data_IF_395527645068
#
_entry.id   IF_395527645068
#
_cell.length_a   1.000
_cell.length_b   1.000
_cell.length_c   1.000
_cell.angle_alpha   90.00
_cell.angle_beta   90.00
_cell.angle_gamma   90.00
#
_symmetry.space_group_name_H-M   'P 1'
#
loop_
_entity.id
_entity.type
_entity.pdbx_description
1 polymer ?
#
# COMPACT_ATOMS: atom_id res chain seq x y z
N UNK A 1 -41.53 26.35 32.41
CA UNK A 1 -40.90 25.69 31.82
C UNK A 1 -41.06 24.78 30.89
N UNK A 2 -41.01 25.05 29.90
CA UNK A 2 -42.38 24.44 28.73
C UNK A 2 -40.80 23.98 27.80
N UNK A 3 -41.72 22.64 26.65
CA UNK A 3 -40.91 21.89 26.16
C UNK A 3 -39.69 22.23 24.80
N UNK A 4 -40.93 23.54 24.49
CA UNK A 4 -39.98 24.07 23.59
C UNK A 4 -38.68 25.10 23.84
N UNK A 5 -38.15 25.35 25.19
CA UNK A 5 -36.80 25.20 25.97
C UNK A 5 -35.60 24.42 25.87
N UNK A 6 -35.91 23.59 26.01
CA UNK A 6 -35.02 22.42 25.51
C UNK A 6 -34.55 21.87 24.65
N UNK A 7 -35.38 22.07 23.51
CA UNK A 7 -35.39 21.65 21.77
C UNK A 7 -34.22 22.91 21.48
N UNK A 8 -34.25 24.33 21.95
CA UNK A 8 -33.13 25.44 21.57
C UNK A 8 -32.34 25.25 21.86
N UNK A 9 -31.99 24.71 23.43
CA UNK A 9 -30.64 24.43 23.83
C UNK A 9 -30.19 23.51 23.20
N UNK A 10 -30.83 21.92 22.99
CA UNK A 10 -30.23 21.19 22.29
C UNK A 10 -29.69 21.65 20.43
N UNK A 11 -30.25 22.09 19.79
CA UNK A 11 -29.75 22.69 18.52
C UNK A 11 -28.75 23.91 18.62
N UNK A 12 -28.33 24.15 19.45
CA UNK A 12 -27.77 24.99 19.46
C UNK A 12 -26.08 24.34 20.42
N UNK A 13 -26.58 23.70 21.14
CA UNK A 13 -25.55 22.54 21.48
C UNK A 13 -25.03 21.46 20.28
N UNK A 14 -26.12 21.20 19.87
CA UNK A 14 -25.53 20.06 18.23
C UNK A 14 -24.80 20.96 17.23
N UNK A 15 -25.26 22.37 17.12
CA UNK A 15 -24.46 23.40 16.42
C UNK A 15 -23.22 23.46 16.75
N UNK A 16 -22.64 23.53 17.68
CA UNK A 16 -21.57 23.59 18.08
C UNK A 16 -20.71 22.52 18.47
N UNK A 17 -21.29 21.48 18.95
CA UNK A 17 -20.97 20.16 18.78
C UNK A 17 -20.10 20.18 17.17
N UNK A 18 -20.95 20.43 16.10
CA UNK A 18 -20.96 20.50 14.83
C UNK A 18 -19.85 21.07 14.09
N UNK A 19 -19.12 21.84 14.47
CA UNK A 19 -18.39 23.07 14.24
C UNK A 19 -16.99 22.28 14.84
N UNK A 20 -16.68 21.37 15.76
CA UNK A 20 -15.53 21.11 16.59
C UNK A 20 -15.19 19.79 15.57
N UNK A 21 -15.45 19.09 14.68
CA UNK A 21 -15.34 18.32 14.24
C UNK A 21 -14.87 18.39 12.99
N UNK A 22 -14.52 19.39 12.04
CA UNK A 22 -13.52 19.67 11.26
C UNK A 22 -11.71 18.87 11.32
N UNK A 23 -11.71 18.27 12.24
CA UNK A 23 -10.59 17.65 12.40
C UNK A 23 -10.91 15.99 12.75
N UNK A 24 -11.55 14.99 11.50
CA UNK A 24 -11.84 14.11 11.51
C UNK A 24 -10.34 13.84 10.39
N UNK A 25 -9.09 14.01 10.72
CA UNK A 25 -8.02 13.67 10.05
C UNK A 25 -7.90 12.76 9.68
N UNK A 26 -8.61 12.55 8.06
CA UNK A 26 -8.49 11.30 7.41
C UNK A 26 -6.88 11.42 7.05
N UNK A 27 -6.37 10.26 8.52
CA UNK A 27 -5.28 10.05 8.82
C UNK A 27 -4.90 8.84 8.40
N UNK A 28 -4.86 8.23 6.87
CA UNK A 28 -4.03 6.98 6.63
C UNK A 28 -3.10 6.73 7.06
N UNK A 29 -2.95 5.69 8.68
CA UNK A 29 -2.08 5.81 9.48
C UNK A 29 -0.79 4.80 8.93
N UNK A 30 -0.52 4.69 7.65
CA UNK A 30 -0.28 3.62 7.00
C UNK A 30 0.48 4.30 5.43
N UNK A 31 -0.09 5.38 5.02
CA UNK A 31 0.14 5.77 3.61
C UNK A 31 0.74 7.26 3.80
N UNK A 32 0.09 8.22 5.22
CA UNK A 32 0.69 9.30 5.11
C UNK A 32 1.79 10.09 6.52
N UNK A 33 2.10 8.67 6.78
CA UNK A 33 3.17 8.97 8.07
C UNK A 33 4.22 8.73 7.02
N UNK A 34 5.33 9.10 7.68
CA UNK A 34 6.58 9.06 7.42
C UNK A 34 7.18 7.72 7.97
N UNK A 35 6.33 6.98 9.27
CA UNK A 35 6.69 5.78 9.69
C UNK A 35 6.48 4.61 8.35
N UNK A 36 5.13 5.14 7.69
CA UNK A 36 4.66 4.38 6.73
C UNK A 36 5.19 4.16 5.60
N UNK A 37 5.95 5.51 4.98
CA UNK A 37 6.51 5.64 4.11
C UNK A 37 8.70 4.92 3.99
N UNK A 38 8.65 4.49 5.24
CA UNK A 38 10.07 3.73 6.07
C UNK A 38 9.51 2.55 5.23
N UNK A 39 8.00 2.13 6.27
CA UNK A 39 8.15 0.13 6.08
C UNK A 39 7.68 -0.36 4.62
N UNK A 40 7.02 0.60 3.85
CA UNK A 40 6.92 0.59 2.29
C UNK A 40 8.13 0.68 1.54
N UNK A 41 9.10 0.90 1.65
CA UNK A 41 10.27 1.35 1.03
C UNK A 41 11.01 -0.12 1.67
N UNK A 42 11.15 0.06 2.87
CA UNK A 42 11.61 -0.60 3.23
C UNK A 42 11.34 -2.28 3.24
N UNK A 43 9.95 -2.69 2.86
CA UNK A 43 9.44 -4.08 2.56
C UNK A 43 9.82 -4.38 1.14
N UNK A 44 9.70 -3.19 0.21
CA UNK A 44 10.39 -3.17 -1.07
C UNK A 44 12.02 -3.92 -1.40
N UNK A 45 12.72 -2.68 -0.40
CA UNK A 45 14.09 -3.31 -0.33
C UNK A 45 14.18 -4.97 -0.08
N UNK A 46 13.52 -5.45 1.01
CA UNK A 46 13.92 -6.02 2.14
C UNK A 46 13.24 -7.67 0.66
N UNK A 47 12.44 -7.48 0.26
CA UNK A 47 11.49 -8.58 -0.81
C UNK A 47 12.54 -8.37 -1.91
N UNK A 48 13.26 -7.70 -2.76
CA UNK A 48 13.65 -7.49 -3.99
C UNK A 48 15.24 -8.15 -3.62
N UNK A 49 15.96 -8.24 -1.94
CA UNK A 49 16.76 -8.67 -1.47
C UNK A 49 16.78 -10.37 -1.74
N UNK A 50 15.65 -10.83 -1.37
CA UNK A 50 15.61 -12.25 -0.64
C UNK A 50 16.59 -12.99 -1.98
N UNK A 51 16.76 -13.11 -3.24
CA UNK A 51 17.88 -14.00 -3.80
C UNK A 51 19.54 -14.05 -3.50
N UNK A 52 19.62 -13.07 -2.79
CA UNK A 52 21.05 -13.10 -2.49
C UNK A 52 21.18 -13.78 -1.01
N UNK A 53 19.91 -14.01 -0.16
CA UNK A 53 19.91 -14.99 1.20
C UNK A 53 19.75 -15.99 0.74
N UNK A 54 18.65 -16.23 -0.19
CA UNK A 54 17.59 -17.72 0.22
C UNK A 54 18.06 -18.25 -1.01
N UNK A 55 18.83 -19.45 -1.02
CA UNK A 55 19.58 -20.19 -2.04
C UNK A 55 18.42 -21.23 -2.67
N UNK A 56 17.62 -21.75 -1.03
CA UNK A 56 16.89 -22.67 -1.59
C UNK A 56 15.35 -22.35 -2.46
N UNK A 57 14.86 -22.79 -3.69
CA UNK A 57 14.07 -22.08 -4.26
C UNK A 57 12.82 -22.57 -3.58
N UNK A 58 12.33 -23.42 -2.76
CA UNK A 58 11.42 -23.51 -2.49
C UNK A 58 10.88 -22.82 -1.18
N UNK A 59 12.01 -22.14 -0.37
CA UNK A 59 12.32 -21.36 0.55
C UNK A 59 11.92 -20.04 0.00
N UNK A 60 12.46 -19.42 -0.31
CA UNK A 60 12.45 -18.56 -1.68
C UNK A 60 10.70 -17.76 -2.27
N UNK A 61 10.09 -19.24 -2.99
CA UNK A 61 8.63 -18.98 -3.31
C UNK A 61 7.91 -18.93 -1.61
N UNK A 62 8.03 -19.79 -0.87
CA UNK A 62 7.60 -19.41 0.45
C UNK A 62 7.63 -18.05 0.70
N UNK A 63 8.49 -17.40 0.77
CA UNK A 63 8.97 -16.15 1.19
C UNK A 63 8.19 -15.43 0.12
N UNK A 64 8.21 -15.10 -0.62
CA UNK A 64 7.42 -14.10 -1.58
C UNK A 64 5.96 -14.56 -1.28
N UNK A 65 5.42 -15.56 -0.90
CA UNK A 65 4.08 -16.14 -0.89
C UNK A 65 3.35 -15.67 0.56
N UNK A 66 3.94 -15.82 1.64
CA UNK A 66 4.22 -15.35 2.62
C UNK A 66 4.67 -13.77 2.69
N UNK A 67 5.12 -13.12 2.17
CA UNK A 67 5.20 -11.66 1.92
C UNK A 67 4.09 -11.25 1.50
N UNK A 68 3.49 -12.18 0.12
CA UNK A 68 2.18 -11.24 -0.53
C UNK A 68 0.64 -11.55 0.52
N UNK A 69 0.74 -12.64 0.83
CA UNK A 69 0.02 -12.77 1.91
C UNK A 69 0.11 -12.04 3.15
N UNK A 70 0.75 -11.27 3.59
CA UNK A 70 0.81 -10.34 5.10
C UNK A 70 0.53 -9.23 4.30
N UNK A 71 1.30 -9.10 3.12
CA UNK A 71 0.80 -7.51 2.95
C UNK A 71 -0.57 -7.02 2.28
N UNK A 72 -1.35 -8.14 1.71
CA UNK A 72 -2.64 -8.08 1.06
C UNK A 72 -3.46 -8.64 2.65
N UNK A 73 -3.04 -9.52 3.94
CA UNK A 73 -3.78 -9.42 5.00
C UNK A 73 -3.41 -8.04 5.59
N UNK A 74 -2.92 -7.26 5.44
CA UNK A 74 -2.42 -5.76 6.41
C UNK A 74 -3.85 -4.85 5.51
N UNK A 75 -3.57 -5.23 4.09
CA UNK A 75 -4.42 -3.97 3.54
C UNK A 75 -5.67 -4.35 3.56
N UNK A 76 -6.20 -5.64 4.03
CA UNK A 76 -7.75 -6.19 4.11
C UNK A 76 -7.99 -5.54 5.63
N UNK A 77 -6.88 -5.89 6.55
CA UNK A 77 -7.19 -5.57 7.76
C UNK A 77 -7.09 -3.99 8.19
N UNK A 78 -6.66 -3.20 7.60
CA UNK A 78 -6.59 -1.85 7.87
C UNK A 78 -8.18 -1.37 6.86
N UNK A 79 -8.00 -1.57 6.01
CA UNK A 79 -9.66 -1.70 5.37
C UNK A 79 -11.08 -1.63 6.01
N UNK A 80 -10.68 -2.95 6.37
CA UNK A 80 -11.71 -3.59 7.21
C UNK A 80 -12.07 -2.43 9.20
N UNK A 81 -10.95 -2.02 9.31
CA UNK A 81 -10.94 -0.93 10.28
C UNK A 81 -11.76 0.02 9.62
N UNK A 82 -11.27 0.54 8.56
CA UNK A 82 -11.75 1.86 7.91
C UNK A 82 -13.11 1.58 7.66
N UNK A 83 -13.86 0.18 7.37
CA UNK A 83 -15.20 0.04 7.29
C UNK A 83 -16.51 1.24 8.42
N UNK A 84 -16.10 1.26 9.20
CA UNK A 84 -17.06 1.65 10.37
C UNK A 84 -17.10 3.28 9.88
N UNK A 85 -16.41 3.71 9.01
CA UNK A 85 -16.80 5.18 8.23
C UNK A 85 -17.37 5.57 6.73
N UNK A 86 -16.59 4.44 5.97
CA UNK A 86 -17.15 4.07 4.77
C UNK A 86 -17.10 2.60 4.11
N UNK A 87 -18.25 2.76 3.34
CA UNK A 87 -19.22 1.38 2.96
C UNK A 87 -17.86 1.04 1.73
N UNK A 88 -17.04 0.03 2.11
CA UNK A 88 -16.06 -0.27 1.21
C UNK A 88 -16.79 -1.50 0.00
N UNK A 89 -17.03 -1.05 -1.00
CA UNK A 89 -17.35 -1.81 -2.29
C UNK A 89 -18.86 -2.47 -2.84
N UNK A 90 -19.30 -1.20 -2.96
CA UNK A 90 -20.45 -0.93 -4.22
C UNK A 90 -19.75 -1.25 -4.93
N UNK A 91 -19.61 -2.81 -5.79
CA UNK A 91 -19.35 -2.74 -7.45
C UNK A 91 -20.45 -2.03 -7.81
N UNK A 92 -20.05 -0.83 -8.33
CA UNK A 92 -21.22 -0.14 -9.23
C UNK A 92 -22.46 -1.03 -9.77
N UNK A 93 -23.61 -1.00 -9.74
CA UNK A 93 -24.79 -1.54 -10.41
C UNK A 93 -24.77 -1.67 -11.64
N UNK A 94 -24.19 -1.37 -12.57
CA UNK A 94 -23.74 -1.30 -13.94
C UNK A 94 -22.07 -1.57 -13.88
N UNK A 95 -21.63 -2.45 -12.96
CA UNK A 95 -20.38 -2.89 -13.47
C UNK A 95 -20.20 -4.08 -14.09
N UNK A 96 -19.50 -4.39 -15.23
CA UNK A 96 -19.73 -5.61 -16.20
C UNK A 96 -19.46 -6.91 -15.49
N UNK A 97 -20.33 -7.89 -15.20
CA UNK A 97 -20.27 -9.13 -14.71
C UNK A 97 -18.97 -9.84 -15.40
N UNK A 98 -18.05 -10.05 -14.73
CA UNK A 98 -16.69 -10.61 -15.41
C UNK A 98 -16.89 -11.68 -15.39
N UNK A 99 -16.30 -13.02 -16.50
CA UNK A 99 -16.54 -14.19 -16.62
C UNK A 99 -15.27 -14.53 -15.45
N UNK A 100 -15.68 -15.82 -14.90
CA UNK A 100 -14.78 -16.19 -13.48
C UNK A 100 -13.57 -16.59 -14.52
N UNK A 101 -13.14 -16.70 -15.18
CA UNK A 101 -11.65 -16.81 -15.87
C UNK A 101 -11.15 -15.49 -16.14
N UNK A 102 -11.87 -14.62 -15.88
CA UNK A 102 -11.39 -13.36 -15.72
C UNK A 102 -10.05 -12.81 -14.71
N UNK A 103 -10.37 -13.70 -13.41
CA UNK A 103 -9.46 -13.77 -12.32
C UNK A 103 -8.28 -14.39 -12.89
N UNK A 104 -8.09 -15.03 -13.32
CA UNK A 104 -7.21 -16.29 -13.46
C UNK A 104 -6.34 -15.77 -15.00
N UNK A 105 -6.58 -14.28 -15.27
CA UNK A 105 -6.67 -14.06 -16.65
C UNK A 105 -5.17 -12.55 -16.17
N UNK A 106 -6.19 -12.16 -15.24
CA UNK A 106 -5.63 -10.99 -14.62
C UNK A 106 -4.15 -11.48 -13.83
N UNK A 107 -4.48 -12.37 -13.07
CA UNK A 107 -3.26 -13.44 -12.44
C UNK A 107 -2.29 -14.12 -13.30
N UNK A 108 -3.01 -13.96 -14.64
CA UNK A 108 -1.69 -14.91 -15.64
C UNK A 108 -0.51 -13.14 -16.06
N UNK A 109 -1.70 -11.91 -16.37
CA UNK A 109 -1.18 -11.21 -16.99
C UNK A 109 0.04 -10.49 -16.03
N UNK A 110 -0.39 -10.57 -14.73
CA UNK A 110 0.45 -9.82 -13.89
C UNK A 110 1.92 -11.09 -13.57
N UNK A 111 1.42 -12.39 -13.55
CA UNK A 111 2.56 -13.33 -13.56
C UNK A 111 3.57 -12.79 -14.80
N UNK A 112 2.97 -12.10 -16.00
CA UNK A 112 3.73 -12.12 -17.34
C UNK A 112 4.90 -10.77 -17.11
N UNK A 113 3.87 -9.99 -16.35
CA UNK A 113 4.35 -8.56 -16.39
C UNK A 113 5.63 -8.84 -15.39
N UNK A 114 5.36 -9.85 -14.07
CA UNK A 114 6.24 -10.18 -12.97
C UNK A 114 7.60 -10.39 -13.66
N UNK A 115 7.37 -11.73 -14.40
CA UNK A 115 8.16 -12.78 -15.41
C UNK A 115 9.14 -11.53 -16.48
N UNK A 116 8.64 -10.74 -17.19
CA UNK A 116 9.45 -9.86 -17.76
C UNK A 116 10.53 -8.93 -16.81
N UNK A 117 9.55 -8.65 -16.20
CA UNK A 117 10.19 -7.19 -14.55
C UNK A 117 12.08 -8.45 -14.31
N UNK A 118 11.44 -9.99 -13.96
CA UNK A 118 12.50 -10.75 -13.44
C UNK A 118 13.58 -10.94 -14.40
N UNK A 119 13.21 -10.95 -15.57
CA UNK A 119 14.24 -11.50 -16.55
C UNK A 119 15.12 -10.10 -16.83
N UNK A 120 14.56 -8.89 -16.79
CA UNK A 120 15.40 -7.59 -17.11
C UNK A 120 16.57 -7.27 -15.54
N UNK A 121 15.95 -7.91 -14.42
CA UNK A 121 16.40 -7.33 -13.31
C UNK A 121 17.51 -8.78 -13.21
N UNK A 122 17.12 -9.81 -13.47
CA UNK A 122 18.44 -10.82 -13.73
C UNK A 122 19.09 -10.29 -14.33
N UNK A 123 18.98 -9.90 -15.39
CA UNK A 123 20.21 -9.81 -16.71
C UNK A 123 20.99 -8.26 -15.95
N UNK A 124 20.45 -7.47 -15.25
CA UNK A 124 20.89 -6.07 -14.47
C UNK A 124 22.17 -6.57 -13.16
N UNK A 125 21.29 -7.68 -12.73
CA UNK A 125 22.44 -8.27 -11.35
C UNK A 125 23.00 -9.06 -12.16
N UNK A 126 22.81 -9.93 -13.17
CA UNK A 126 24.77 -10.46 -13.68
C UNK A 126 25.07 -9.98 -14.04
N UNK A 127 25.07 -8.40 -15.04
CA UNK A 127 26.27 -7.81 -14.86
C UNK A 127 26.47 -6.97 -13.94
N UNK A 128 25.98 -6.88 -12.75
CA UNK A 128 26.61 -6.18 -11.59
C UNK A 128 27.37 -7.21 -10.95
N UNK A 129 27.37 -8.45 -10.85
CA UNK A 129 28.10 -9.62 -11.20
C UNK A 129 29.69 -9.57 -11.56
N UNK A 130 29.29 -9.43 -12.43
CA UNK A 130 30.46 -8.98 -13.27
C UNK A 130 31.37 -7.92 -13.42
N UNK A 131 31.01 -7.09 -12.53
CA UNK A 131 31.45 -5.91 -11.84
C UNK A 131 32.15 -5.69 -10.96
N UNK A 132 31.84 -7.22 -9.90
CA UNK A 132 32.29 -7.17 -8.93
C UNK A 132 31.43 -7.31 -7.55
N UNK A 133 30.30 -6.88 -7.63
CA UNK A 133 29.08 -6.81 -6.83
C UNK A 133 28.66 -8.55 -6.46
N UNK A 134 29.31 -8.46 -4.91
CA UNK A 134 29.06 -9.85 -4.23
C UNK A 134 27.06 -10.68 -4.07
N UNK A 135 26.37 -9.44 -3.65
CA UNK A 135 25.31 -9.29 -3.37
C UNK A 135 24.40 -8.38 -4.20
N UNK A 136 24.15 -8.13 -5.64
CA UNK A 136 23.97 -7.47 -6.57
C UNK A 136 22.02 -7.19 -6.31
N UNK A 137 21.24 -8.84 -5.59
CA UNK A 137 20.05 -7.98 -5.69
C UNK A 137 19.55 -7.21 -4.34
N UNK A 138 20.37 -7.43 -3.76
CA UNK A 138 20.91 -6.58 -2.04
C UNK A 138 20.87 -5.34 -2.37
N UNK A 139 22.28 -4.80 -3.72
CA UNK A 139 22.05 -3.70 -3.48
C UNK A 139 20.96 -2.82 -4.64
N UNK A 140 20.21 -3.51 -5.58
CA UNK A 140 18.56 -3.57 -6.14
C UNK A 140 18.08 -3.24 -5.26
N UNK A 141 18.01 -3.56 -4.51
CA UNK A 141 17.22 -3.35 -3.53
C UNK A 141 16.88 -2.32 -2.99
N UNK A 142 18.42 -2.23 -2.21
CA UNK A 142 18.32 -0.70 -1.62
C UNK A 142 18.53 0.53 -2.41
N UNK A 143 18.45 0.27 -3.79
CA UNK A 143 18.10 1.59 -4.98
C UNK A 143 16.66 1.55 -4.68
N UNK A 144 15.65 0.57 -5.06
CA UNK A 144 14.56 0.24 -5.19
C UNK A 144 14.30 0.72 -3.96
N UNK A 145 14.17 1.17 -2.54
CA UNK A 145 13.49 1.21 -1.16
C UNK A 145 14.06 2.51 -1.08
N UNK A 146 15.23 3.13 -1.85
CA UNK A 146 15.65 4.52 -1.65
C UNK A 146 14.68 5.54 -2.87
N UNK A 147 14.62 4.48 -3.99
CA UNK A 147 13.55 5.18 -4.64
C UNK A 147 11.89 5.39 -4.52
N UNK A 148 11.01 4.51 -3.97
CA UNK A 148 10.09 4.67 -3.87
C UNK A 148 9.93 5.08 -2.17
N UNK A 149 11.23 4.97 -1.38
CA UNK A 149 10.90 6.35 -0.56
C UNK A 149 10.63 7.54 -1.18
N UNK A 150 11.38 8.26 -1.96
CA UNK A 150 11.43 9.49 -2.50
C UNK A 150 10.40 9.68 -3.42
N UNK A 151 10.03 9.07 -3.82
CA UNK A 151 8.66 8.80 -5.09
C UNK A 151 7.96 9.46 -3.80
N UNK A 152 7.44 8.65 -2.84
CA UNK A 152 6.30 8.70 -1.97
C UNK A 152 6.10 9.86 -0.92
N UNK A 153 7.50 10.48 -0.37
CA UNK A 153 7.97 11.20 0.17
C UNK A 153 7.65 12.86 -0.90
N UNK A 154 7.83 12.83 -2.04
CA UNK A 154 7.42 13.72 -2.88
C UNK A 154 5.88 13.81 -3.17
N UNK A 155 5.08 12.70 -3.16
CA UNK A 155 3.89 12.45 -3.16
C UNK A 155 2.92 13.05 -1.97
N UNK A 156 3.42 12.84 -0.63
CA UNK A 156 3.50 13.57 0.45
C UNK A 156 3.30 15.01 0.61
N UNK A 157 4.03 15.36 0.33
CA UNK A 157 5.14 17.15 -0.33
C UNK A 157 3.87 17.47 -1.00
N UNK A 158 3.11 16.98 -2.31
CA UNK A 158 2.53 17.73 -3.30
C UNK A 158 0.74 17.65 -2.65
N UNK A 159 0.53 16.28 -2.08
CA UNK A 159 -0.67 16.76 -0.90
C UNK A 159 -1.12 17.75 -0.11
N UNK A 160 0.16 17.60 1.17
CA UNK A 160 0.19 18.84 1.88
C UNK A 160 -0.13 20.24 0.74
N UNK A 161 0.74 20.28 -0.39
CA UNK A 161 0.81 21.82 -0.69
C UNK A 161 -0.66 22.08 -1.94
N UNK A 162 -1.14 20.68 -1.59
CA UNK A 162 -2.84 21.38 -2.43
C UNK A 162 -3.52 21.57 -1.34
N UNK A 163 -3.41 21.25 0.15
CA UNK A 163 -4.41 21.36 1.01
C UNK A 163 -3.86 23.03 1.53
N UNK A 164 -3.33 23.75 1.77
CA UNK A 164 -2.97 25.31 1.34
C UNK A 164 -3.44 25.97 0.55
#
# INVERSE_FOLDING_TARGET
>A
MTSTDRERTATTVSADKQADNTDSTDNYALDDTLAGRIAQSAIIGAVTAYPDWIKNRTVLIGAYALSAAGFLGLVGYLNAQDEDDEEFGQVPDDAPTLPAWSIVAGVAVFALGAALDIAVTRRVAGWLRTRGVTKPWTLLGAIGAGVTFVVSEAEAREIARRAD
#
